data_IF_523152483927
#
_entry.id   IF_523152483927
#
_cell.length_a   1.000
_cell.length_b   1.000
_cell.length_c   1.000
_cell.angle_alpha   90.00
_cell.angle_beta   90.00
_cell.angle_gamma   90.00
#
_symmetry.space_group_name_H-M   'P 1'
#
loop_
_entity.id
_entity.type
_entity.pdbx_description
1 polymer ?
#
# COMPACT_ATOMS: atom_id res chain seq x y z
N UNK A 1 6.57 -19.80 21.57
CA UNK A 1 5.79 -21.10 20.90
C UNK A 1 5.35 -21.74 21.76
N UNK A 2 3.31 -21.33 21.61
CA UNK A 2 2.87 -22.84 22.54
C UNK A 2 3.05 -23.88 21.92
N UNK A 3 3.40 -25.47 22.34
CA UNK A 3 3.44 -26.21 22.47
C UNK A 3 2.28 -27.28 21.73
N UNK A 4 2.51 -27.56 20.43
CA UNK A 4 1.94 -28.06 19.21
C UNK A 4 2.05 -29.80 19.75
N UNK A 5 2.90 -30.27 21.09
CA UNK A 5 2.94 -31.80 21.27
C UNK A 5 1.80 -32.58 21.80
N UNK A 6 0.63 -31.75 22.20
CA UNK A 6 -0.11 -32.01 23.67
C UNK A 6 -2.11 -32.11 23.26
N UNK A 7 -2.05 -31.42 22.15
CA UNK A 7 -3.48 -31.80 21.62
C UNK A 7 -3.75 -33.18 20.87
N UNK A 8 -4.73 -34.01 21.34
CA UNK A 8 -5.11 -34.73 21.27
C UNK A 8 -5.64 -34.64 19.95
N UNK A 9 -6.14 -35.92 18.65
CA UNK A 9 -6.88 -35.91 17.50
C UNK A 9 -8.01 -35.45 17.65
N UNK A 10 -8.79 -34.70 16.94
CA UNK A 10 -10.27 -34.37 16.69
C UNK A 10 -10.65 -34.55 15.46
N UNK A 11 -11.42 -35.56 15.36
CA UNK A 11 -11.85 -36.21 14.01
C UNK A 11 -13.19 -35.03 13.74
N UNK A 12 -13.86 -34.22 14.17
CA UNK A 12 -14.56 -33.39 14.19
C UNK A 12 -13.99 -32.16 13.42
N UNK A 13 -13.07 -31.63 13.79
CA UNK A 13 -11.83 -30.96 13.01
C UNK A 13 -11.66 -31.12 11.90
N UNK A 14 -11.15 -32.66 11.99
CA UNK A 14 -10.50 -33.08 10.56
C UNK A 14 -11.43 -33.42 9.54
N UNK A 15 -12.59 -33.72 9.96
CA UNK A 15 -13.78 -34.12 9.04
C UNK A 15 -14.09 -32.61 8.46
N UNK A 16 -14.40 -31.61 9.28
CA UNK A 16 -14.68 -30.21 8.89
C UNK A 16 -13.24 -29.38 7.60
N UNK A 17 -12.11 -30.02 7.96
CA UNK A 17 -10.99 -29.41 7.19
C UNK A 17 -10.79 -30.30 5.86
N UNK A 18 -10.23 -31.55 6.45
CA UNK A 18 -9.64 -32.23 4.98
C UNK A 18 -10.70 -33.54 4.93
N UNK A 19 -11.11 -33.73 5.80
CA UNK A 19 -12.91 -34.71 4.25
C UNK A 19 -13.51 -33.71 3.55
N UNK A 20 -13.33 -32.93 4.20
CA UNK A 20 -14.39 -31.67 2.92
C UNK A 20 -13.39 -31.28 1.86
N UNK A 21 -12.37 -31.08 1.66
CA UNK A 21 -11.33 -30.70 1.16
C UNK A 21 -11.09 -31.54 0.08
N UNK A 22 -10.94 -33.39 0.64
CA UNK A 22 -10.30 -34.02 0.13
C UNK A 22 -11.87 -34.90 -1.30
N UNK A 23 -12.47 -34.08 -0.40
CA UNK A 23 -14.40 -34.62 -1.13
C UNK A 23 -14.49 -33.58 -2.75
N UNK A 24 -13.98 -32.36 -2.27
CA UNK A 24 -14.12 -31.10 -3.28
C UNK A 24 -12.80 -31.39 -4.83
N UNK A 25 -11.40 -31.95 -3.91
CA UNK A 25 -10.60 -32.40 -4.85
C UNK A 25 -9.76 -33.82 -3.99
N UNK A 26 -10.15 -34.60 -4.87
CA UNK A 26 -9.44 -35.88 -4.48
C UNK A 26 -8.06 -36.12 -5.16
N UNK A 27 -7.54 -35.67 -6.07
CA UNK A 27 -6.03 -35.30 -6.49
C UNK A 27 -5.08 -34.92 -5.19
N UNK A 28 -5.13 -33.89 -4.15
CA UNK A 28 -4.48 -33.65 -3.07
C UNK A 28 -4.75 -34.80 -1.69
N UNK A 29 -5.27 -36.23 -2.40
CA UNK A 29 -5.34 -37.24 -1.99
C UNK A 29 -4.28 -38.81 -2.55
N UNK A 30 -3.76 -38.29 -3.33
CA UNK A 30 -2.62 -38.84 -3.71
C UNK A 30 -1.26 -38.76 -2.72
N UNK A 31 -0.79 -39.72 -2.44
CA UNK A 31 0.52 -39.98 -1.78
C UNK A 31 1.74 -39.37 -2.06
N UNK A 32 1.98 -39.42 -3.31
CA UNK A 32 3.29 -39.73 -4.35
C UNK A 32 3.21 -37.69 -4.87
N UNK A 33 2.22 -37.44 -5.28
CA UNK A 33 1.98 -36.10 -5.84
C UNK A 33 0.90 -34.73 -5.11
N UNK A 34 0.51 -35.68 -4.33
CA UNK A 34 -0.76 -34.32 -3.39
C UNK A 34 0.42 -34.52 -1.92
N UNK A 35 -0.81 -34.14 -1.17
CA UNK A 35 -0.39 -33.57 0.20
C UNK A 35 -0.29 -34.56 1.38
N UNK A 36 0.52 -35.31 1.91
CA UNK A 36 0.39 -36.34 2.41
C UNK A 36 0.45 -35.68 4.19
N UNK A 37 0.98 -34.61 4.01
CA UNK A 37 1.08 -33.99 5.34
C UNK A 37 -0.27 -33.73 5.62
N UNK A 38 -1.00 -32.91 4.94
CA UNK A 38 -2.40 -32.46 5.17
C UNK A 38 -3.41 -33.63 4.85
N UNK A 39 -3.15 -34.75 4.61
CA UNK A 39 -4.33 -35.71 4.77
C UNK A 39 -4.07 -36.73 5.53
N UNK A 40 -2.83 -36.76 6.25
CA UNK A 40 -2.41 -37.75 7.66
C UNK A 40 -2.42 -36.66 9.00
N UNK A 41 -2.62 -34.88 8.63
CA UNK A 41 -2.95 -34.07 9.55
C UNK A 41 -1.91 -33.86 10.56
N UNK A 42 -1.01 -33.37 9.70
CA UNK A 42 0.44 -33.54 10.68
C UNK A 42 1.21 -31.78 10.13
N UNK A 43 1.96 -31.50 10.36
CA UNK A 43 2.58 -30.21 10.04
C UNK A 43 3.98 -30.66 9.54
N UNK A 44 4.08 -30.70 8.39
CA UNK A 44 5.52 -31.07 7.71
C UNK A 44 6.27 -30.93 7.82
N UNK A 45 6.71 -29.89 9.15
CA UNK A 45 8.12 -29.39 9.72
C UNK A 45 8.22 -30.89 10.89
N UNK A 46 7.04 -32.01 11.15
CA UNK A 46 7.74 -32.36 12.38
C UNK A 46 8.71 -33.54 11.50
N UNK A 47 9.33 -33.66 12.06
CA UNK A 47 10.28 -34.60 11.96
C UNK A 47 10.52 -35.89 13.06
N UNK A 48 9.78 -35.97 13.73
CA UNK A 48 10.23 -37.11 14.87
C UNK A 48 9.11 -38.39 14.37
N UNK A 49 9.31 -39.45 14.10
CA UNK A 49 8.93 -40.17 13.29
C UNK A 49 8.22 -41.52 14.54
N UNK A 50 8.50 -41.02 15.37
CA UNK A 50 7.18 -41.93 16.43
C UNK A 50 5.87 -41.08 16.36
N UNK A 51 6.34 -39.64 17.02
CA UNK A 51 4.81 -38.75 16.87
C UNK A 51 4.47 -39.24 15.71
N UNK A 52 5.49 -38.70 14.00
CA UNK A 52 4.31 -38.87 12.92
C UNK A 52 3.40 -40.45 12.79
N UNK A 53 4.07 -41.55 12.91
CA UNK A 53 3.58 -42.78 12.84
C UNK A 53 2.29 -42.86 14.05
N UNK A 54 2.52 -42.33 15.40
CA UNK A 54 1.31 -42.07 16.34
C UNK A 54 -0.23 -41.52 15.79
N UNK A 55 0.38 -40.02 15.27
CA UNK A 55 -0.76 -39.52 14.31
C UNK A 55 -1.41 -40.00 12.78
N UNK A 56 -0.44 -40.43 12.57
CA UNK A 56 -0.96 -41.46 11.47
C UNK A 56 -2.17 -42.58 11.61
N UNK A 57 -1.80 -43.54 12.98
CA UNK A 57 -2.73 -44.45 13.65
C UNK A 57 -3.70 -43.52 13.85
N UNK A 58 -3.60 -42.88 14.68
CA UNK A 58 -4.89 -41.92 15.26
C UNK A 58 -6.18 -41.74 13.95
N UNK A 59 -5.56 -41.14 13.15
CA UNK A 59 -6.35 -40.84 11.94
C UNK A 59 -6.52 -41.78 11.25
N UNK A 60 -5.55 -42.97 11.44
CA UNK A 60 -6.05 -44.02 9.77
C UNK A 60 -7.47 -45.17 11.23
N UNK A 61 -7.44 -44.93 12.42
CA UNK A 61 -8.53 -45.35 13.06
C UNK A 61 -9.21 -44.86 12.97
N UNK A 62 -9.34 -43.26 12.77
CA UNK A 62 -10.97 -42.28 12.40
C UNK A 62 -11.38 -42.96 11.07
N UNK A 63 -10.63 -43.32 10.31
CA UNK A 63 -10.84 -43.45 8.89
C UNK A 63 -11.70 -44.67 8.66
N UNK A 64 -11.24 -46.16 9.76
CA UNK A 64 -11.64 -47.41 10.47
C UNK A 64 -12.85 -47.13 10.26
N UNK A 65 -13.28 -45.99 11.29
CA UNK A 65 -14.86 -45.57 11.91
C UNK A 65 -15.77 -44.99 11.06
N UNK A 66 -15.16 -43.98 10.21
CA UNK A 66 -16.12 -43.29 9.29
C UNK A 66 -16.35 -44.23 7.76
N UNK A 67 -16.29 -45.61 7.28
CA UNK A 67 -16.14 -46.48 6.76
C UNK A 67 -17.63 -46.60 6.39
N UNK A 68 -18.69 -45.99 7.20
CA UNK A 68 -19.84 -46.48 7.25
C UNK A 68 -20.62 -45.29 7.24
N UNK A 69 -19.87 -44.07 7.05
CA UNK A 69 -20.42 -42.32 6.74
C UNK A 69 -21.32 -42.07 5.47
N UNK A 70 -22.38 -41.51 5.91
CA UNK A 70 -23.19 -41.69 5.09
C UNK A 70 -22.73 -40.66 3.85
N UNK A 71 -21.91 -39.71 3.85
CA UNK A 71 -21.07 -38.24 3.16
C UNK A 71 -19.67 -38.53 2.86
N UNK A 72 -19.04 -39.84 3.26
CA UNK A 72 -17.66 -39.97 2.81
C UNK A 72 -17.35 -41.15 3.32
N UNK A 73 -18.34 -42.38 2.94
CA UNK A 73 -17.76 -43.73 2.94
C UNK A 73 -16.99 -44.58 1.93
N UNK A 74 -17.31 -43.76 0.46
CA UNK A 74 -15.99 -44.02 -0.78
C UNK A 74 -14.78 -43.22 -0.37
N UNK A 75 -15.25 -41.84 0.19
CA UNK A 75 -13.75 -41.34 -0.04
C UNK A 75 -12.37 -41.95 1.51
N UNK A 76 -13.31 -42.44 2.29
CA UNK A 76 -12.66 -42.72 3.34
C UNK A 76 -11.89 -44.17 3.45
N UNK A 77 -12.82 -45.02 2.27
CA UNK A 77 -12.39 -46.70 1.43
C UNK A 77 -11.43 -46.54 0.42
N UNK A 78 -11.25 -45.35 -0.11
CA UNK A 78 -10.03 -45.34 -0.91
C UNK A 78 -8.82 -44.78 -0.08
N UNK A 79 -8.89 -43.89 0.96
CA UNK A 79 -8.20 -43.73 1.91
C UNK A 79 -7.25 -44.66 2.75
N UNK A 80 -8.43 -45.82 3.04
CA UNK A 80 -7.81 -46.72 3.78
C UNK A 80 -7.13 -47.67 3.06
N UNK A 81 -7.60 -48.05 2.10
CA UNK A 81 -6.90 -48.99 0.63
C UNK A 81 -5.70 -48.22 0.16
N UNK A 82 -5.21 -46.67 0.64
CA UNK A 82 -4.04 -46.25 0.76
C UNK A 82 -2.98 -46.48 1.68
N UNK A 83 -3.28 -46.87 2.50
CA UNK A 83 -2.68 -46.95 4.04
C UNK A 83 -1.10 -47.16 3.32
N UNK A 84 -0.26 -47.49 3.20
CA UNK A 84 0.64 -48.39 3.00
C UNK A 84 1.24 -48.03 1.96
N UNK A 85 1.17 -46.64 1.32
CA UNK A 85 1.77 -46.11 0.26
C UNK A 85 1.73 -44.80 1.42
N UNK A 86 0.63 -44.17 1.86
CA UNK A 86 1.47 -43.30 3.04
C UNK A 86 2.19 -43.18 4.02
N UNK A 87 2.38 -44.36 4.44
CA UNK A 87 3.38 -45.09 5.61
C UNK A 87 4.56 -45.03 4.51
N UNK A 88 4.97 -45.62 3.47
CA UNK A 88 5.93 -45.82 2.85
C UNK A 88 6.76 -44.24 2.74
N UNK A 89 6.13 -43.26 2.09
CA UNK A 89 6.17 -41.67 2.24
C UNK A 89 6.56 -41.39 3.49
N UNK A 90 5.35 -41.24 4.97
CA UNK A 90 6.08 -40.53 6.01
C UNK A 90 6.60 -41.04 6.73
N UNK A 91 7.10 -42.86 6.67
CA UNK A 91 8.42 -43.46 7.58
C UNK A 91 9.22 -43.03 6.94
N UNK A 92 9.37 -43.25 5.51
CA UNK A 92 11.21 -43.05 4.98
C UNK A 92 11.22 -41.89 4.84
N UNK A 93 12.33 -41.49 5.53
CA UNK A 93 13.33 -40.01 5.76
C UNK A 93 13.62 -39.18 4.79
N UNK A 94 13.48 -40.07 3.19
CA UNK A 94 14.28 -39.55 2.07
C UNK A 94 13.23 -38.86 1.44
N UNK A 95 11.74 -40.46 1.09
CA UNK A 95 10.75 -39.64 0.58
C UNK A 95 10.38 -38.63 1.52
N UNK A 96 9.86 -38.82 2.77
CA UNK A 96 9.47 -37.66 3.87
C UNK A 96 9.87 -36.16 3.36
N UNK A 97 11.52 -36.62 3.13
CA UNK A 97 12.31 -35.10 3.15
C UNK A 97 11.42 -34.50 1.44
N UNK A 98 11.91 -35.32 0.35
CA UNK A 98 11.18 -34.76 -1.00
C UNK A 98 10.00 -34.76 -0.41
N UNK A 99 8.39 -35.22 -0.20
CA UNK A 99 7.23 -34.85 0.16
C UNK A 99 7.25 -33.75 0.70
N UNK A 100 8.36 -33.39 1.39
CA UNK A 100 8.08 -32.04 2.24
C UNK A 100 8.29 -30.64 1.38
N UNK A 101 9.77 -30.97 0.73
CA UNK A 101 10.36 -29.94 -0.66
C UNK A 101 8.75 -29.86 -1.19
N UNK A 102 8.09 -30.66 -2.05
CA UNK A 102 6.98 -30.80 -3.21
C UNK A 102 6.08 -30.07 -2.64
N UNK A 103 5.37 -30.05 -1.23
CA UNK A 103 4.22 -29.71 -0.27
C UNK A 103 4.59 -28.26 -0.07
N UNK A 104 5.96 -27.79 0.54
CA UNK A 104 6.45 -26.50 1.08
C UNK A 104 6.63 -25.60 -0.61
N UNK A 105 6.88 -26.24 -1.92
CA UNK A 105 7.19 -25.39 -2.76
C UNK A 105 5.70 -25.20 -3.69
N UNK A 106 4.62 -26.27 -3.41
CA UNK A 106 3.74 -25.78 -4.13
C UNK A 106 2.45 -24.98 -2.93
N UNK A 107 2.62 -24.96 -1.90
CA UNK A 107 2.14 -23.90 -0.87
C UNK A 107 2.67 -22.34 -0.88
N UNK A 108 3.86 -22.23 -1.67
CA UNK A 108 4.69 -20.99 -1.30
C UNK A 108 3.81 -20.75 -2.52
N UNK A 109 3.68 -21.96 -3.61
CA UNK A 109 3.46 -21.08 -5.22
C UNK A 109 2.11 -20.79 -5.10
N UNK A 110 1.16 -21.63 -4.44
CA UNK A 110 -0.09 -20.87 -4.01
C UNK A 110 -0.25 -20.05 -3.35
N UNK A 111 0.36 -19.44 -2.46
CA UNK A 111 0.56 -18.03 -1.96
C UNK A 111 0.93 -17.11 -2.37
N UNK A 112 1.98 -16.88 -3.50
CA UNK A 112 2.95 -16.40 -4.32
C UNK A 112 1.53 -15.71 -5.36
N UNK A 113 0.58 -16.55 -5.70
CA UNK A 113 -0.30 -16.57 -6.74
C UNK A 113 -1.63 -16.11 -6.64
N UNK A 114 -1.98 -16.02 -4.65
CA UNK A 114 -2.80 -15.72 -3.76
C UNK A 114 -1.84 -13.98 -3.67
N UNK A 115 -1.31 -13.52 -3.33
CA UNK A 115 -0.21 -12.16 -2.86
C UNK A 115 0.16 -11.48 -4.02
N UNK A 116 -0.09 -12.46 -5.50
CA UNK A 116 0.62 -11.49 -6.40
C UNK A 116 0.06 -10.88 -6.96
N UNK A 117 -0.92 -10.07 -6.78
CA UNK A 117 -1.58 -8.98 -7.34
C UNK A 117 -1.69 -7.87 -6.16
N UNK A 118 -1.26 -7.90 -5.28
CA UNK A 118 -0.93 -7.08 -4.10
C UNK A 118 0.72 -6.85 -4.24
N UNK A 119 1.74 -7.89 -4.46
CA UNK A 119 3.21 -7.64 -4.40
C UNK A 119 3.18 -7.30 -6.04
N UNK A 120 2.58 -7.26 -7.38
CA UNK A 120 2.22 -6.26 -8.69
C UNK A 120 2.16 -4.68 -7.90
N UNK A 121 1.04 -4.64 -7.14
CA UNK A 121 0.80 -3.26 -7.06
C UNK A 121 2.26 -2.33 -5.93
N UNK A 122 2.22 -3.30 -5.07
CA UNK A 122 3.06 -2.63 -3.73
C UNK A 122 4.78 -2.31 -4.68
N UNK A 123 4.97 -3.15 -5.45
CA UNK A 123 6.24 -2.92 -6.67
C UNK A 123 6.29 -1.63 -7.32
N UNK A 124 4.68 -1.79 -7.69
CA UNK A 124 4.89 -0.27 -9.06
C UNK A 124 4.68 1.00 -8.03
N UNK A 125 4.03 1.00 -6.76
CA UNK A 125 4.16 1.56 -5.38
C UNK A 125 5.79 2.22 -5.09
N UNK A 126 6.60 1.03 -4.92
CA UNK A 126 7.77 1.26 -4.10
C UNK A 126 8.49 1.24 -5.12
N UNK A 127 8.41 1.27 -6.75
CA UNK A 127 9.41 1.96 -7.88
C UNK A 127 8.99 3.45 -7.97
N UNK A 128 7.63 3.65 -7.63
CA UNK A 128 7.81 4.99 -7.91
C UNK A 128 7.88 6.31 -6.50
N UNK A 129 7.44 5.55 -5.40
CA UNK A 129 7.59 6.36 -4.31
C UNK A 129 8.48 5.74 -3.06
N UNK A 130 9.54 4.55 -3.78
CA UNK A 130 10.77 4.07 -2.10
C UNK A 130 10.24 3.24 -1.41
N UNK A 131 8.66 3.18 -1.51
CA UNK A 131 7.66 2.58 -0.36
C UNK A 131 6.42 2.59 -0.71
N UNK A 132 5.26 2.04 0.27
CA UNK A 132 3.74 2.44 0.10
C UNK A 132 3.35 3.49 0.71
N UNK A 133 2.98 4.64 0.17
CA UNK A 133 2.19 5.59 0.75
C UNK A 133 1.07 5.01 1.82
N UNK A 134 0.62 5.55 2.70
CA UNK A 134 -0.03 5.13 3.93
C UNK A 134 -1.86 5.42 3.51
N UNK A 135 -2.10 6.77 2.96
CA UNK A 135 -3.26 6.55 1.87
C UNK A 135 -3.46 5.45 0.93
N UNK A 136 -3.03 4.80 0.60
CA UNK A 136 -2.96 3.61 -0.32
C UNK A 136 -3.38 2.36 0.63
N UNK A 137 -3.09 2.65 1.86
CA UNK A 137 -3.35 1.56 2.48
C UNK A 137 -4.50 0.09 2.71
N UNK A 138 -5.38 1.93 2.49
CA UNK A 138 -6.99 1.46 2.76
C UNK A 138 -7.44 0.52 1.05
N UNK A 139 -6.94 1.36 -0.30
CA UNK A 139 -7.02 0.22 -1.25
C UNK A 139 -6.45 -0.96 -1.37
N UNK A 140 -5.27 -1.39 -0.73
CA UNK A 140 -4.80 -2.45 -0.92
C UNK A 140 -5.46 -3.28 0.20
N UNK A 141 -5.93 -3.03 1.02
CA UNK A 141 -7.06 -3.96 2.19
C UNK A 141 -8.14 -4.48 1.16
N UNK A 142 -8.27 -3.55 0.12
CA UNK A 142 -10.12 -4.09 -0.56
C UNK A 142 -9.29 -4.94 -1.28
N UNK A 143 -8.57 -4.84 -2.18
CA UNK A 143 -7.28 -6.15 -2.64
C UNK A 143 -7.18 -7.63 -2.96
N UNK A 144 -6.69 -7.29 -1.50
CA UNK A 144 -6.49 -8.34 -0.36
C UNK A 144 -7.83 -9.11 0.02
N UNK A 145 -8.78 -8.34 0.59
CA UNK A 145 -10.48 -8.95 1.18
C UNK A 145 -10.90 -9.41 -0.46
N UNK A 146 -10.57 -9.24 -1.53
CA UNK A 146 -10.98 -10.14 -3.03
C UNK A 146 -9.99 -11.33 -2.83
N UNK A 147 -9.07 -11.10 -2.46
CA UNK A 147 -8.15 -12.53 -2.49
C UNK A 147 -8.32 -13.43 -1.93
N UNK A 148 -9.37 -13.28 -0.83
CA UNK A 148 -9.89 -14.16 0.40
C UNK A 148 -7.97 -13.90 1.61
N UNK A 149 -7.38 -12.17 1.11
CA UNK A 149 -6.56 -12.62 2.79
C UNK A 149 -7.08 -12.07 3.49
N UNK A 150 -6.98 -12.15 4.84
CA UNK A 150 -7.21 -11.73 6.09
C UNK A 150 -6.50 -10.86 6.51
N UNK A 151 -7.09 -9.65 7.67
CA UNK A 151 -6.17 -8.30 7.99
C UNK A 151 -4.92 -9.00 9.17
N UNK A 152 -4.92 -10.11 9.44
CA UNK A 152 -3.82 -10.92 10.20
C UNK A 152 -2.70 -11.11 9.25
N UNK A 153 -2.93 -11.65 8.02
CA UNK A 153 -2.00 -12.10 6.94
C UNK A 153 -1.85 -10.92 6.05
N UNK A 154 -2.49 -10.21 5.85
CA UNK A 154 -2.20 -8.42 4.87
C UNK A 154 -1.75 -7.65 6.13
N UNK A 155 -1.81 -7.91 7.07
CA UNK A 155 -0.56 -7.13 8.46
C UNK A 155 0.90 -7.55 7.93
N UNK A 156 0.71 -9.21 8.26
CA UNK A 156 2.28 -9.93 8.01
C UNK A 156 3.09 -9.53 6.75
N UNK A 157 2.43 -9.10 5.48
CA UNK A 157 2.14 -8.73 4.66
C UNK A 157 2.85 -7.85 3.81
N UNK A 158 2.09 -6.92 4.89
CA UNK A 158 3.02 -5.21 4.77
C UNK A 158 3.76 -5.34 5.61
N UNK A 159 4.55 -5.47 6.36
CA UNK A 159 5.36 -6.03 7.35
C UNK A 159 6.89 -6.60 6.28
N UNK A 160 6.83 -6.86 5.29
CA UNK A 160 7.61 -7.22 4.51
C UNK A 160 8.37 -5.63 3.73
N UNK A 161 7.25 -4.11 3.66
CA UNK A 161 7.23 -3.31 2.66
C UNK A 161 7.55 -1.96 3.77
N UNK A 162 8.89 -0.97 3.65
CA UNK A 162 8.66 0.06 3.63
C UNK A 162 6.99 0.73 3.69
N UNK A 163 6.46 1.43 4.62
CA UNK A 163 5.29 2.13 4.62
C UNK A 163 5.92 3.52 5.16
N UNK A 164 5.73 4.27 3.99
CA UNK A 164 5.87 5.77 3.96
C UNK A 164 4.55 6.14 4.87
N UNK A 165 4.46 6.51 6.20
CA UNK A 165 3.66 7.37 6.36
C UNK A 165 3.18 8.62 5.20
N UNK A 166 2.61 8.80 4.81
CA UNK A 166 2.56 9.99 4.37
C UNK A 166 2.45 10.73 5.57
N UNK A 167 3.06 11.82 5.51
CA UNK A 167 3.45 13.28 6.55
C UNK A 167 2.38 13.34 7.40
N UNK A 168 2.03 12.57 8.74
CA UNK A 168 1.57 12.73 9.62
C UNK A 168 2.28 13.22 10.92
N UNK A 169 2.89 14.06 10.21
CA UNK A 169 3.94 15.50 10.94
C UNK A 169 2.47 16.52 10.63
N UNK A 170 1.21 17.18 11.51
CA UNK A 170 0.47 17.66 11.24
C UNK A 170 0.72 18.41 9.79
N UNK A 171 -0.03 18.08 8.84
CA UNK A 171 -0.16 19.36 7.31
C UNK A 171 0.18 20.57 8.09
N UNK A 172 1.07 20.74 7.57
CA UNK A 172 1.79 22.00 7.71
C UNK A 172 0.13 23.10 7.35
N UNK A 173 -0.31 24.01 8.76
CA UNK A 173 -1.69 24.57 8.55
C UNK A 173 -1.07 25.82 6.95
N UNK A 174 -2.06 25.38 5.80
CA UNK A 174 -1.76 26.87 5.15
C UNK A 174 -1.30 28.09 5.89
N UNK A 175 -0.67 29.16 4.91
CA UNK A 175 -0.57 30.11 5.92
C UNK A 175 -1.74 31.11 5.88
N UNK A 176 -1.76 32.29 6.76
CA UNK A 176 -2.71 33.01 6.96
C UNK A 176 -3.48 33.35 5.26
N UNK A 177 -5.11 33.30 5.30
CA UNK A 177 -5.64 33.42 4.13
C UNK A 177 -4.91 35.08 3.46
N UNK A 178 -4.95 36.15 4.46
CA UNK A 178 -4.72 37.14 3.90
C UNK A 178 -3.22 37.80 3.40
N UNK A 179 -2.51 37.02 4.03
CA UNK A 179 -0.40 36.93 3.67
C UNK A 179 -0.86 35.96 2.78
N UNK A 180 -1.87 35.25 1.93
CA UNK A 180 -2.07 34.11 1.20
C UNK A 180 -2.48 35.05 -0.05
N UNK A 181 -3.31 36.21 -0.05
CA UNK A 181 -3.97 36.73 -0.96
C UNK A 181 -2.53 37.92 -1.04
N UNK A 182 -1.72 38.52 -0.65
CA UNK A 182 -0.58 39.44 -0.37
C UNK A 182 0.30 38.84 -1.33
N UNK A 183 0.87 37.51 -1.11
CA UNK A 183 1.95 37.19 -1.76
C UNK A 183 1.08 37.27 -3.63
N UNK A 184 0.01 36.52 -3.25
CA UNK A 184 -0.70 36.31 -4.57
C UNK A 184 -0.60 37.44 -5.44
N UNK A 185 -1.30 38.46 -4.84
CA UNK A 185 -1.51 39.70 -5.79
C UNK A 185 -0.18 40.11 -6.06
N UNK A 186 1.32 39.97 -5.34
CA UNK A 186 2.58 40.62 -5.57
C UNK A 186 3.19 39.84 -6.50
N UNK A 187 2.85 38.62 -6.99
CA UNK A 187 3.69 37.49 -7.73
C UNK A 187 2.68 38.46 -9.25
N UNK A 188 1.59 38.28 -8.73
CA UNK A 188 0.53 38.33 -10.33
C UNK A 188 1.03 39.94 -10.80
N UNK A 189 0.99 41.14 -9.87
CA UNK A 189 1.27 42.39 -10.43
C UNK A 189 2.98 42.23 -10.92
N UNK A 190 3.86 41.66 -9.80
CA UNK A 190 5.02 41.69 -10.68
C UNK A 190 5.26 40.89 -12.06
N UNK A 191 4.55 39.60 -12.46
CA UNK A 191 4.68 38.89 -13.31
C UNK A 191 3.92 40.24 -14.81
N UNK A 192 3.00 40.57 -14.26
CA UNK A 192 3.06 41.38 -15.56
C UNK A 192 3.53 42.44 -15.70
N UNK A 193 4.34 42.98 -14.52
CA UNK A 193 5.49 44.52 -14.81
C UNK A 193 6.52 43.71 -15.54
N UNK A 194 6.77 43.09 -15.39
CA UNK A 194 7.98 41.94 -15.36
C UNK A 194 7.97 41.55 -17.42
N UNK A 195 6.74 41.24 -17.29
CA UNK A 195 6.14 40.16 -18.65
C UNK A 195 6.34 38.52 -18.75
N UNK A 196 6.96 38.34 -17.23
CA UNK A 196 6.88 37.05 -17.24
C UNK A 196 6.20 36.25 -16.08
N UNK A 197 4.58 36.17 -16.40
CA UNK A 197 3.44 35.27 -15.54
C UNK A 197 4.35 34.36 -15.04
N UNK A 198 5.03 33.37 -15.36
CA UNK A 198 5.05 32.10 -15.30
C UNK A 198 6.29 31.89 -14.15
N UNK A 199 7.47 32.87 -14.95
CA UNK A 199 8.65 33.08 -14.01
C UNK A 199 7.85 33.98 -12.30
N UNK A 200 6.62 33.67 -12.56
CA UNK A 200 6.10 34.28 -10.95
C UNK A 200 4.59 33.79 -10.68
N UNK A 201 4.58 32.96 -11.23
CA UNK A 201 3.59 31.51 -10.71
C UNK A 201 3.31 31.19 -9.16
N UNK A 202 4.44 31.35 -8.28
CA UNK A 202 4.71 30.83 -6.78
C UNK A 202 6.18 31.35 -6.42
N UNK A 203 6.15 31.41 -5.64
CA UNK A 203 7.53 31.83 -5.08
C UNK A 203 9.09 31.03 -5.40
N UNK A 204 8.55 29.62 -5.58
CA UNK A 204 9.41 28.64 -6.32
C UNK A 204 10.15 29.20 -7.80
N UNK A 205 8.40 29.36 -8.18
CA UNK A 205 9.15 30.11 -10.05
C UNK A 205 9.76 31.42 -9.26
N UNK A 206 9.55 32.16 -8.63
CA UNK A 206 10.16 33.50 -8.89
C UNK A 206 11.60 33.79 -8.19
N UNK A 207 11.85 32.40 -7.59
CA UNK A 207 13.01 31.98 -6.90
C UNK A 207 13.84 31.54 -8.30
N UNK A 208 13.24 30.80 -8.72
CA UNK A 208 13.92 30.25 -10.30
C UNK A 208 13.90 29.17 -9.82
N UNK A 209 13.58 28.51 -9.29
CA UNK A 209 13.43 26.95 -8.86
C UNK A 209 12.17 25.95 -8.55
N UNK A 210 12.73 24.51 -8.21
CA UNK A 210 11.06 23.53 -8.63
C UNK A 210 10.77 24.04 -7.27
N UNK A 211 9.53 22.96 -6.80
CA UNK A 211 8.68 23.00 -5.93
C UNK A 211 9.46 22.14 -4.94
N UNK A 212 10.51 21.25 -5.87
CA UNK A 212 11.12 20.08 -4.49
C UNK A 212 12.81 20.15 -4.83
N UNK A 213 12.93 21.78 -4.88
CA UNK A 213 14.38 22.01 -4.67
C UNK A 213 14.87 21.91 -2.91
N UNK A 214 15.73 21.55 -2.65
CA UNK A 214 16.04 21.74 -1.31
C UNK A 214 16.22 22.88 -0.39
N UNK A 215 16.52 23.32 1.09
CA UNK A 215 16.20 24.27 1.53
C UNK A 215 17.76 24.97 1.22
N UNK A 216 18.37 24.47 1.12
CA UNK A 216 19.80 24.91 0.81
C UNK A 216 19.98 25.85 -0.78
N UNK A 217 19.18 24.71 -1.47
CA UNK A 217 18.91 25.82 -2.51
C UNK A 217 18.19 26.90 -2.78
N UNK A 218 17.29 27.10 -1.95
CA UNK A 218 16.08 27.54 -1.89
C UNK A 218 16.83 29.43 -0.75
N UNK A 219 18.10 29.00 0.07
CA UNK A 219 19.11 30.12 0.86
C UNK A 219 19.77 30.73 0.00
N UNK A 220 20.51 29.68 -1.34
CA UNK A 220 21.10 30.59 -2.02
C UNK A 220 20.64 31.31 -3.27
N UNK A 221 19.16 30.93 -3.58
CA UNK A 221 18.66 32.08 -4.35
C UNK A 221 17.88 33.10 -3.78
N UNK A 222 17.70 33.13 -2.90
CA UNK A 222 16.93 33.90 -2.16
C UNK A 222 18.52 35.18 -2.08
N UNK A 223 19.55 34.59 -1.46
CA UNK A 223 20.39 35.50 -1.43
C UNK A 223 20.92 36.30 -3.00
N UNK A 224 21.19 35.65 -3.75
CA UNK A 224 21.48 35.95 -5.12
C UNK A 224 20.65 37.02 -5.81
N UNK A 225 19.26 36.75 -5.48
CA UNK A 225 18.27 37.64 -5.49
C UNK A 225 17.72 38.97 -4.76
N UNK A 226 18.33 38.82 -3.66
CA UNK A 226 18.09 40.12 -2.77
C UNK A 226 19.69 40.80 -2.92
N UNK A 227 20.49 40.42 -3.55
CA UNK A 227 21.63 41.29 -3.82
C UNK A 227 21.52 42.08 -5.31
N UNK A 228 20.74 41.33 -6.38
CA UNK A 228 20.14 41.93 -7.57
C UNK A 228 19.18 42.90 -7.12
N UNK A 229 18.39 42.63 -6.28
CA UNK A 229 17.31 43.37 -5.96
C UNK A 229 17.81 45.00 -5.50
N UNK A 230 18.44 44.93 -4.25
CA UNK A 230 19.55 45.68 -3.72
C UNK A 230 20.39 46.89 -5.13
N UNK A 231 20.90 46.52 -5.84
CA UNK A 231 21.32 47.18 -7.15
C UNK A 231 20.79 47.79 -8.29
N UNK A 232 19.32 47.30 -7.87
CA UNK A 232 18.12 47.55 -9.23
C UNK A 232 17.94 49.17 -8.41
N UNK A 233 17.67 49.69 -9.85
CA UNK A 233 16.82 51.39 -9.90
C UNK A 233 15.50 51.48 -8.88
N UNK A 234 15.08 51.99 -7.98
CA UNK A 234 14.02 52.47 -7.08
C UNK A 234 13.20 52.37 -7.91
N UNK A 235 12.07 51.21 -8.41
CA UNK A 235 10.59 51.55 -8.63
C UNK A 235 9.70 50.23 -8.46
N UNK A 236 8.20 50.56 -8.61
CA UNK A 236 7.51 49.43 -8.24
C UNK A 236 7.97 48.14 -8.01
N UNK A 237 8.78 47.55 -9.36
CA UNK A 237 9.19 46.21 -9.25
C UNK A 237 10.51 45.97 -7.92
N UNK A 238 11.32 46.75 -7.73
CA UNK A 238 11.66 46.86 -6.77
C UNK A 238 11.70 46.73 -5.70
N UNK A 239 10.59 47.25 -5.59
CA UNK A 239 9.33 47.36 -4.01
C UNK A 239 8.52 45.92 -3.82
N UNK A 240 8.04 45.47 -5.01
CA UNK A 240 7.15 43.91 -4.79
C UNK A 240 7.69 43.20 -4.77
N UNK A 241 9.67 43.12 -5.77
CA UNK A 241 10.73 42.17 -5.52
C UNK A 241 11.31 41.81 -3.59
N UNK A 242 11.11 42.93 -2.80
CA UNK A 242 11.66 43.66 -1.65
C UNK A 242 10.83 42.77 -0.85
N UNK A 243 9.69 43.18 -1.24
CA UNK A 243 8.56 42.65 -0.49
C UNK A 243 8.63 41.03 -0.54
N UNK A 244 8.43 40.27 -1.41
CA UNK A 244 8.04 39.02 -1.88
C UNK A 244 9.75 38.23 -1.22
N UNK A 245 10.75 38.83 -1.32
CA UNK A 245 11.98 38.22 -0.87
C UNK A 245 12.35 38.36 0.62
N UNK A 246 11.07 39.44 1.83
CA UNK A 246 10.92 39.13 2.88
C UNK A 246 9.99 38.63 3.22
N UNK A 247 9.01 38.18 2.68
CA UNK A 247 7.97 37.18 2.72
C UNK A 247 8.75 35.63 2.67
N UNK A 248 9.61 34.92 1.87
CA UNK A 248 10.61 34.04 1.76
C UNK A 248 11.34 33.71 2.68
N UNK A 249 11.90 35.56 3.39
CA UNK A 249 12.92 34.79 4.01
C UNK A 249 12.13 34.54 5.60
N UNK A 250 10.75 34.92 5.61
CA UNK A 250 10.29 35.05 7.32
C UNK A 250 8.94 33.72 6.84
N UNK A 251 9.09 33.52 6.12
CA UNK A 251 8.52 32.04 6.35
C UNK A 251 8.66 31.18 5.23
N UNK A 252 8.93 30.85 4.09
CA UNK A 252 9.35 30.10 3.25
C UNK A 252 10.52 29.22 3.23
N UNK A 253 11.87 29.94 4.25
CA UNK A 253 13.09 29.89 4.59
C UNK A 253 12.83 28.98 6.08
N UNK A 254 11.95 29.29 6.65
CA UNK A 254 11.65 28.32 8.19
C UNK A 254 11.33 26.69 8.10
N UNK A 255 11.83 26.19 9.04
CA UNK A 255 11.76 25.10 8.96
C UNK A 255 10.65 24.08 8.32
N UNK A 256 9.45 24.84 8.56
CA UNK A 256 8.33 23.99 7.92
C UNK A 256 7.61 25.05 6.70
N UNK A 257 8.09 26.30 6.40
CA UNK A 257 8.21 26.91 5.29
C UNK A 257 7.36 26.10 4.15
N UNK A 258 8.30 25.38 3.12
CA UNK A 258 7.84 24.59 2.17
C UNK A 258 6.95 24.01 1.89
N UNK A 259 6.57 23.11 3.58
CA UNK A 259 5.52 22.53 3.68
C UNK A 259 3.95 23.34 3.78
N UNK A 260 4.00 24.37 4.52
CA UNK A 260 3.17 25.44 4.50
C UNK A 260 2.93 25.99 3.08
N UNK A 261 3.64 26.66 2.46
CA UNK A 261 3.43 27.11 1.28
C UNK A 261 3.05 26.22 0.44
N UNK A 262 3.31 25.29 0.23
CA UNK A 262 2.90 23.98 -0.63
C UNK A 262 0.93 23.90 0.13
N UNK A 263 0.78 23.53 1.64
CA UNK A 263 -0.30 23.61 1.90
C UNK A 263 -1.20 25.15 1.56
N UNK A 264 -0.62 26.15 1.22
CA UNK A 264 -1.57 27.82 1.10
C UNK A 264 -1.45 27.60 -0.63
N UNK A 265 -0.62 26.84 -1.62
CA UNK A 265 -1.07 26.62 -2.96
C UNK A 265 -2.36 25.63 -3.07
N UNK A 266 -2.47 24.86 -2.44
CA UNK A 266 -3.74 23.90 -2.53
C UNK A 266 -5.01 24.96 -1.85
N UNK A 267 -4.63 25.50 -0.74
CA UNK A 267 -5.81 25.93 -0.08
C UNK A 267 -6.26 27.29 -1.40
N UNK A 268 -5.40 28.04 -1.89
CA UNK A 268 -5.50 29.12 -3.02
C UNK A 268 -6.30 28.22 -4.27
N UNK A 269 -6.16 27.34 -4.75
CA UNK A 269 -6.19 26.41 -5.82
C UNK A 269 -7.66 25.84 -5.60
N UNK A 270 -8.42 25.55 -3.82
CA UNK A 270 -9.33 25.46 -3.25
C UNK A 270 -10.27 26.79 -3.35
N UNK A 271 -10.08 27.42 -3.18
CA UNK A 271 -10.85 28.80 -3.18
C UNK A 271 -11.10 29.36 -4.59
N UNK A 272 -10.14 28.75 -5.56
CA UNK A 272 -10.27 29.25 -6.79
C UNK A 272 -11.70 28.74 -7.52
N UNK A 273 -11.72 26.73 -7.17
CA UNK A 273 -12.64 26.20 -7.26
C UNK A 273 -13.61 26.15 -6.66
N UNK A 274 -13.74 26.80 -5.34
CA UNK A 274 -15.00 26.57 -4.37
C UNK A 274 -16.31 27.01 -5.05
N UNK A 275 -16.59 28.12 -5.39
CA UNK A 275 -17.49 28.89 -6.22
C UNK A 275 -18.34 27.70 -7.14
N UNK A 276 -17.78 27.00 -7.82
CA UNK A 276 -18.16 26.64 -9.50
C UNK A 276 -18.93 24.80 -8.47
N UNK A 277 -17.56 24.58 -7.64
CA UNK A 277 -18.07 23.15 -6.52
C UNK A 277 -19.79 23.42 -6.03
N UNK A 278 -20.13 24.76 -5.26
CA UNK A 278 -21.20 24.97 -4.72
C UNK A 278 -22.17 25.41 -5.42
N UNK A 279 -21.94 26.16 -6.48
CA UNK A 279 -22.90 25.82 -7.70
C UNK A 279 -23.39 24.59 -8.28
N UNK A 280 -22.49 23.72 -8.38
CA UNK A 280 -22.72 22.30 -9.29
C UNK A 280 -22.87 21.95 -7.84
N UNK A 281 -22.66 21.58 -6.50
CA UNK A 281 -23.87 21.03 -5.50
C UNK A 281 -24.77 21.48 -5.04
N UNK A 282 -25.42 22.84 -5.30
CA UNK A 282 -26.88 23.81 -5.11
C UNK A 282 -27.72 23.25 -6.34
N UNK A 283 -27.25 22.77 -6.97
CA UNK A 283 -27.60 22.60 -8.78
C UNK A 283 -28.12 21.11 -9.17
N UNK A 284 -26.96 20.46 -9.37
CA UNK A 284 -26.73 18.66 -9.53
C UNK A 284 -26.85 18.00 -7.72
N UNK A 285 -26.13 18.69 -6.96
CA UNK A 285 -26.02 17.63 -5.71
C UNK A 285 -25.19 17.00 -5.84
N UNK A 286 -24.44 17.13 -6.78
CA UNK A 286 -22.70 16.37 -7.18
C UNK A 286 -22.52 16.93 -8.38
N UNK A 287 -20.99 16.89 -8.33
CA UNK A 287 -20.27 17.37 -8.89
C UNK A 287 -19.56 16.25 -10.34
N UNK A 288 -20.37 16.66 -11.40
CA UNK A 288 -20.48 15.18 -12.68
C UNK A 288 -18.48 15.37 -12.97
N UNK A 289 -18.42 14.34 -13.47
CA UNK A 289 -16.87 13.96 -13.64
C UNK A 289 -16.36 15.03 -14.97
N UNK A 290 -17.85 15.55 -15.98
CA UNK A 290 -17.14 16.87 -17.00
C UNK A 290 -16.70 17.49 -16.33
N UNK A 291 -17.70 18.47 -15.24
CA UNK A 291 -17.27 19.12 -14.11
C UNK A 291 -16.16 19.28 -13.30
N UNK A 292 -16.01 18.20 -13.27
CA UNK A 292 -14.30 17.79 -12.22
C UNK A 292 -13.02 17.90 -13.49
N UNK A 293 -13.53 17.14 -14.53
CA UNK A 293 -12.27 17.25 -15.35
C UNK A 293 -11.61 19.37 -15.96
N UNK A 294 -12.93 19.83 -16.15
CA UNK A 294 -13.06 21.07 -16.38
C UNK A 294 -12.41 22.09 -15.18
N UNK A 295 -12.38 21.55 -14.07
CA UNK A 295 -11.86 22.27 -12.72
C UNK A 295 -10.44 21.86 -12.15
N UNK A 296 -10.18 20.82 -12.96
CA UNK A 296 -8.99 20.32 -13.13
C UNK A 296 -7.69 20.87 -13.60
N UNK A 297 -8.57 21.25 -15.00
CA UNK A 297 -7.83 21.80 -16.15
C UNK A 297 -7.87 22.95 -15.98
N UNK A 298 -8.56 23.61 -15.04
CA UNK A 298 -8.37 24.80 -14.93
C UNK A 298 -7.57 25.23 -13.56
N UNK A 299 -7.48 24.22 -12.89
CA UNK A 299 -6.29 24.19 -11.37
C UNK A 299 -5.23 24.44 -12.13
N UNK A 300 -4.58 23.73 -13.01
CA UNK A 300 -3.33 22.71 -14.05
C UNK A 300 -3.40 24.20 -14.74
N UNK A 301 -4.23 24.23 -15.38
CA UNK A 301 -3.27 25.91 -15.94
C UNK A 301 -3.39 27.34 -15.57
N UNK A 302 -3.45 27.02 -13.80
CA UNK A 302 -2.97 28.00 -13.17
C UNK A 302 -1.24 28.29 -13.21
N UNK A 303 -0.46 26.77 -13.16
CA UNK A 303 0.70 26.81 -13.92
C UNK A 303 1.66 27.00 -12.56
N UNK A 304 0.64 26.61 -11.10
CA UNK A 304 0.89 26.83 -9.90
C UNK A 304 2.32 25.35 -9.41
N UNK A 305 1.99 24.60 -10.41
CA UNK A 305 3.09 23.23 -10.04
C UNK A 305 2.13 21.94 -9.53
N UNK A 306 0.96 22.53 -9.69
CA UNK A 306 -0.08 21.31 -8.90
C UNK A 306 -0.35 20.22 -9.82
N UNK A 307 0.57 19.02 -9.46
CA UNK A 307 0.52 18.06 -10.71
C UNK A 307 0.90 16.80 -10.26
#
# INVERSE_FOLDING_TARGET
MPDVAAAGFDGNAYRKRVLVALKADFSRADPNTGDPFFVADLDPELDDTAAINQRFEDVYAFWQKERNHPRYKDLVAELVARRDAYLAVLTDRVARGEARARVTAARNEADSARFGELDRLAGKLVAQHGGIPGDKLAQLRVVARRRGIEEPEFSRWLGTYRVLNDAGGAAQPAWDPGVRRQIRSALDELGRLTGDPVGHATLWAFLGVGSAAPVAELVMRHAALAEAAQLARHDRRKTLAGDLLADVKLRLLMPDGPAGYQASILADAGDVIAPDVEEAMIIDNEVSAAQFESLVQRVVGLGWGIG
#
